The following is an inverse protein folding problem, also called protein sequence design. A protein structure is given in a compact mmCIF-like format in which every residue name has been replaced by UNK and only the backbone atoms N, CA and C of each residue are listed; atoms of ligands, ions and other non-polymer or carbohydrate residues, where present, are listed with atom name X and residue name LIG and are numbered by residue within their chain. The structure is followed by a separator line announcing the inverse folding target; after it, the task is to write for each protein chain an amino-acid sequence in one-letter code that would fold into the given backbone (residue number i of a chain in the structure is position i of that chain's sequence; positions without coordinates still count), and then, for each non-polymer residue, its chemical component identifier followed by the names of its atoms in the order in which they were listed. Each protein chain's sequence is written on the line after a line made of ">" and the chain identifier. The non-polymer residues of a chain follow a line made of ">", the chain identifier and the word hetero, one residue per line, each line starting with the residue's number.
data_IF_528268710610
#
_entry.id   IF_528268710610
#
_cell.length_a   1.000
_cell.length_b   1.000
_cell.length_c   1.000
_cell.angle_alpha   90.00
_cell.angle_beta   90.00
_cell.angle_gamma   90.00
#
_symmetry.space_group_name_H-M   'P 1'
#
loop_
_entity.id
_entity.type
_entity.pdbx_description
1 polymer ?
#
# COMPACT_ATOMS: atom_id res chain seq x y z
N UNK A 1 -2.57 9.78 17.94
CA UNK A 1 -2.71 8.17 17.81
C UNK A 1 -2.25 7.71 16.39
N UNK A 2 -0.58 7.07 16.56
CA UNK A 2 -0.09 6.70 15.23
C UNK A 2 -0.90 5.73 14.65
N UNK A 3 -1.90 5.68 13.10
CA UNK A 3 -2.62 4.41 13.11
C UNK A 3 -1.70 3.91 11.75
N UNK A 4 -1.67 2.62 11.62
CA UNK A 4 -1.06 1.43 11.11
C UNK A 4 -1.59 2.05 10.00
N UNK A 5 -1.09 2.21 8.76
CA UNK A 5 -1.60 2.61 7.29
C UNK A 5 -2.31 1.13 6.76
N UNK A 6 -3.21 1.30 6.04
CA UNK A 6 -3.75 -0.21 5.44
C UNK A 6 -3.33 -0.17 4.46
N UNK A 7 -3.44 -1.95 3.64
CA UNK A 7 -2.96 -2.16 2.44
C UNK A 7 -3.02 -1.26 1.49
N UNK A 8 -4.46 -0.85 0.99
CA UNK A 8 -4.65 0.10 0.50
C UNK A 8 -3.58 1.43 0.46
N UNK A 9 -2.99 2.28 1.28
CA UNK A 9 -2.74 3.40 2.10
C UNK A 9 -0.99 3.37 1.32
N UNK A 10 -0.50 2.03 1.92
CA UNK A 10 0.68 1.51 1.44
C UNK A 10 0.61 0.93 -0.01
N UNK A 11 -0.20 0.39 -0.84
CA UNK A 11 0.04 -0.09 -1.92
C UNK A 11 -0.11 1.70 -2.76
N UNK A 12 -0.99 2.73 -2.33
CA UNK A 12 -1.19 3.57 -3.18
C UNK A 12 -0.24 4.54 -2.73
N UNK A 13 0.82 4.58 -1.49
CA UNK A 13 2.06 5.81 -1.25
C UNK A 13 3.57 4.77 -1.97
N UNK A 14 3.36 3.54 -2.18
CA UNK A 14 4.39 2.82 -3.09
C UNK A 14 4.37 2.98 -4.88
N UNK A 15 2.81 2.88 -5.06
CA UNK A 15 3.03 3.28 -6.35
C UNK A 15 2.97 4.66 -7.05
N UNK A 16 2.45 5.26 -6.07
CA UNK A 16 2.07 6.58 -6.48
C UNK A 16 3.14 8.05 -6.33
N UNK A 17 3.96 7.53 -5.15
CA UNK A 17 4.85 8.09 -4.63
C UNK A 17 6.46 7.64 -4.86
N UNK A 18 6.27 6.25 -4.27
CA UNK A 18 7.86 5.84 -4.02
C UNK A 18 8.33 6.06 -5.54
N UNK A 19 7.31 5.02 -6.25
CA UNK A 19 7.97 4.58 -7.81
C UNK A 19 8.56 6.00 -8.25
N UNK A 20 7.93 7.45 -8.81
CA UNK A 20 7.64 8.22 -9.50
C UNK A 20 8.99 9.08 -8.72
N UNK A 21 9.29 9.01 -7.52
CA UNK A 21 10.42 9.27 -6.87
C UNK A 21 11.94 8.60 -7.18
N UNK A 22 11.25 7.34 -7.27
CA UNK A 22 12.92 6.69 -7.96
C UNK A 22 13.06 6.83 -9.29
N UNK A 23 12.17 7.31 -9.99
CA UNK A 23 12.27 7.64 -11.55
C UNK A 23 13.04 9.26 -11.45
N UNK A 24 12.69 9.90 -10.81
CA UNK A 24 13.39 11.29 -10.65
C UNK A 24 15.07 11.32 -10.26
N UNK A 25 15.01 10.34 -9.20
CA UNK A 25 16.47 9.75 -8.69
C UNK A 25 17.24 9.21 -9.60
N UNK A 26 16.90 8.13 -10.52
CA UNK A 26 17.51 7.98 -11.88
C UNK A 26 17.69 8.67 -12.53
N UNK A 27 16.81 10.12 -13.04
CA UNK A 27 17.56 11.03 -13.94
C UNK A 27 18.61 11.78 -12.75
N UNK A 28 18.48 12.12 -11.66
CA UNK A 28 19.61 12.91 -11.18
C UNK A 28 20.92 11.75 -11.41
N UNK A 29 20.95 10.67 -10.96
CA UNK A 29 22.20 9.24 -11.49
C UNK A 29 22.19 9.91 -13.29
N UNK A 30 21.56 9.86 -13.87
CA UNK A 30 21.99 10.00 -15.37
C UNK A 30 22.60 11.67 -15.53
N UNK A 31 22.16 12.24 -15.08
CA UNK A 31 22.56 13.97 -14.87
C UNK A 31 24.17 13.70 -14.18
N UNK A 32 24.75 13.35 -13.22
CA UNK A 32 25.76 12.85 -12.37
C UNK A 32 25.11 13.77 -11.40
N UNK A 33 24.19 14.56 -10.63
CA UNK A 33 23.91 15.46 -10.24
C UNK A 33 24.19 14.65 -8.46
N UNK A 34 24.98 15.14 -7.81
CA UNK A 34 25.29 15.11 -6.58
C UNK A 34 24.61 14.71 -5.36
N UNK A 35 23.60 15.23 -5.78
CA UNK A 35 22.25 15.57 -4.98
C UNK A 35 21.55 14.15 -4.85
N UNK A 36 21.49 13.47 -5.70
CA UNK A 36 21.38 11.73 -6.47
C UNK A 36 21.66 10.41 -4.80
N UNK A 37 22.26 10.43 -4.53
CA UNK A 37 23.37 9.68 -3.57
C UNK A 37 22.00 9.68 -1.86
N UNK A 38 21.95 11.39 -1.41
CA UNK A 38 21.42 11.89 -0.96
C UNK A 38 19.52 11.67 -0.56
N UNK A 39 19.17 12.11 -1.72
CA UNK A 39 17.77 11.64 -1.82
C UNK A 39 17.32 10.40 -1.82
N UNK A 40 18.15 9.31 -2.40
CA UNK A 40 17.92 8.42 -2.33
C UNK A 40 17.85 7.51 -1.02
N UNK A 41 19.21 8.04 -0.18
CA UNK A 41 19.23 7.95 1.47
C UNK A 41 17.87 7.95 2.13
N UNK A 42 17.74 9.31 1.95
CA UNK A 42 16.80 10.09 2.59
C UNK A 42 15.35 8.85 2.33
N UNK A 43 15.13 9.06 1.36
CA UNK A 43 13.93 8.13 0.42
C UNK A 43 13.88 6.78 1.07
N UNK A 44 14.56 6.16 1.02
CA UNK A 44 15.23 4.55 1.38
C UNK A 44 14.70 5.14 2.90
N UNK A 45 15.01 5.89 4.37
CA UNK A 45 14.78 5.67 5.14
C UNK A 45 13.23 6.03 5.79
N UNK A 46 12.37 6.79 4.77
CA UNK A 46 11.09 6.92 5.04
C UNK A 46 10.56 5.74 4.55
N UNK A 47 11.58 5.03 3.86
CA UNK A 47 11.12 3.18 3.07
C UNK A 47 11.15 2.38 4.39
N UNK A 48 12.41 2.43 4.84
CA UNK A 48 12.94 1.09 6.25
C UNK A 48 11.46 1.89 7.22
N UNK A 49 11.38 2.77 7.70
CA UNK A 49 10.20 3.02 8.66
C UNK A 49 9.14 3.00 8.46
N UNK A 50 8.62 2.99 7.27
CA UNK A 50 7.27 2.46 6.59
C UNK A 50 7.26 0.95 6.91
N UNK A 51 8.16 0.08 6.12
CA UNK A 51 7.96 -0.84 5.96
C UNK A 51 8.07 -1.71 7.14
N UNK A 52 9.08 -1.39 8.23
CA UNK A 52 9.30 -1.22 9.77
C UNK A 52 7.60 -1.76 10.53
N UNK A 53 6.97 -0.60 10.37
CA UNK A 53 5.75 -0.23 11.37
C UNK A 53 4.62 -1.13 10.85
N UNK A 54 4.57 -1.73 9.29
CA UNK A 54 3.86 -2.61 8.45
C UNK A 54 4.46 -3.73 8.91
N UNK A 55 5.16 -4.50 9.65
CA UNK A 55 6.03 -5.80 9.45
C UNK A 55 6.48 -6.28 8.09
N UNK A 56 6.82 -5.44 6.93
CA UNK A 56 7.01 -5.87 6.20
C UNK A 56 8.65 -6.22 6.21
N UNK A 57 9.20 -7.86 5.79
CA UNK A 57 10.49 -7.69 6.36
C UNK A 57 11.06 -7.48 5.20
N UNK A 58 11.39 -7.32 4.18
CA UNK A 58 11.92 -6.31 3.24
C UNK A 58 12.49 -4.85 3.64
N UNK A 59 12.28 -4.65 4.77
CA UNK A 59 12.70 -3.23 5.69
C UNK A 59 13.91 -3.87 6.36
N UNK A 60 14.53 -5.06 6.11
CA UNK A 60 16.39 -4.92 6.46
C UNK A 60 16.89 -5.17 5.22
N UNK A 61 16.42 -5.48 3.92
CA UNK A 61 16.98 -5.24 2.89
C UNK A 61 17.16 -3.78 2.59
N UNK A 62 15.93 -2.94 3.19
CA UNK A 62 16.27 -1.65 2.56
C UNK A 62 17.19 -0.77 3.26
N UNK A 63 17.35 -1.18 4.57
CA UNK A 63 18.17 -0.83 5.66
C UNK A 63 19.41 -1.01 5.47
N UNK A 64 19.59 -2.84 4.96
CA UNK A 64 21.31 -2.86 3.90
C UNK A 64 21.55 -1.91 3.35
N UNK A 65 20.88 -1.40 2.29
CA UNK A 65 20.58 -0.56 1.06
C UNK A 65 21.22 0.71 1.46
N UNK A 66 20.74 1.28 2.58
CA UNK A 66 21.05 2.46 3.31
C UNK A 66 22.33 2.03 4.05
N UNK A 67 22.65 1.35 4.72
CA UNK A 67 24.39 1.09 5.15
C UNK A 67 25.15 1.10 3.67
N UNK A 68 25.05 0.50 2.55
CA UNK A 68 25.77 0.70 1.73
C UNK A 68 25.99 1.97 1.26
N UNK A 69 25.00 2.54 1.07
CA UNK A 69 25.22 4.03 0.45
C UNK A 69 25.72 4.99 0.88
N UNK A 70 25.92 4.63 2.03
CA UNK A 70 26.29 5.45 3.93
C UNK A 70 27.76 5.05 3.98
N UNK A 71 28.05 3.54 3.44
CA UNK A 71 29.76 2.76 3.36
C UNK A 71 30.44 3.76 2.50
N UNK A 72 29.80 4.42 0.98
CA UNK A 72 30.58 4.94 0.26
C UNK A 72 30.86 6.43 0.50
N UNK A 73 30.02 6.71 1.18
CA UNK A 73 30.40 8.39 2.03
C UNK A 73 31.96 8.10 3.26
N UNK A 74 31.59 6.86 4.08
CA UNK A 74 32.47 6.66 5.18
C UNK A 74 33.43 6.80 4.71
N UNK A 75 33.85 5.29 3.90
CA UNK A 75 35.43 4.28 3.41
C UNK A 75 36.30 5.61 2.68
N UNK A 76 35.46 6.85 2.47
CA UNK A 76 36.74 7.85 2.04
C UNK A 76 36.99 8.59 3.52
N UNK A 77 37.70 7.84 4.18
CA UNK A 77 38.49 8.42 5.71
C UNK A 77 39.77 9.45 4.69
N UNK A 78 39.47 10.06 4.07
CA UNK A 78 40.27 11.11 3.29
C UNK A 78 39.67 12.42 2.94
N UNK A 79 39.52 13.32 3.72
CA UNK A 79 39.22 14.58 3.79
C UNK A 79 38.40 15.19 2.66
N UNK A 80 37.54 14.58 1.65
CA UNK A 80 37.23 14.92 0.40
C UNK A 80 36.64 14.17 0.04
N UNK A 81 35.21 14.20 0.17
CA UNK A 81 34.08 13.23 -0.81
C UNK A 81 34.25 13.56 -2.13
N UNK A 82 34.60 11.68 -2.61
CA UNK A 82 33.98 11.96 -4.32
C UNK A 82 32.91 11.01 -4.91
N UNK A 83 32.16 12.58 -5.40
CA UNK A 83 30.84 12.72 -5.71
C UNK A 83 30.61 11.55 -6.70
N UNK A 84 31.39 11.09 -7.21
CA UNK A 84 31.19 9.97 -8.44
C UNK A 84 31.29 8.40 -8.23
N UNK A 85 32.26 8.47 -6.89
CA UNK A 85 31.88 7.06 -6.64
C UNK A 85 30.04 6.81 -5.74
N UNK A 86 30.03 8.59 -5.46
CA UNK A 86 28.71 8.29 -4.48
C UNK A 86 27.11 8.02 -5.36
N UNK A 87 27.57 8.55 -6.57
CA UNK A 87 26.52 8.09 -7.86
C UNK A 87 26.84 7.15 -8.14
N UNK A 88 27.82 6.41 -8.67
CA UNK A 88 28.25 5.08 -9.43
C UNK A 88 27.11 3.86 -7.82
N UNK A 89 27.33 4.17 -6.39
CA UNK A 89 26.99 3.39 -5.57
C UNK A 89 25.10 3.48 -5.55
N UNK A 90 24.98 4.45 -5.94
CA UNK A 90 23.96 5.06 -6.01
C UNK A 90 22.97 4.29 -7.33
N UNK A 91 23.73 4.13 -8.60
CA UNK A 91 23.73 3.67 -9.64
C UNK A 91 23.31 2.17 -9.69
N UNK A 92 24.03 2.00 -9.09
CA UNK A 92 24.48 0.05 -8.66
C UNK A 92 23.20 -0.28 -7.76
N UNK A 93 23.01 0.65 -7.04
CA UNK A 93 21.91 -0.23 -5.77
C UNK A 93 20.43 0.31 -6.18
N UNK A 94 20.05 1.38 -7.31
CA UNK A 94 18.85 1.78 -7.34
C UNK A 94 18.05 0.76 -8.06
N UNK A 95 18.46 -0.11 -9.27
CA UNK A 95 17.60 -0.92 -10.04
C UNK A 95 17.22 -2.41 -8.92
N UNK A 96 17.78 -2.72 -8.10
CA UNK A 96 17.85 -3.53 -6.30
C UNK A 96 16.97 -3.09 -5.76
N UNK A 97 17.11 -1.79 -5.67
CA UNK A 97 15.96 -0.78 -4.68
C UNK A 97 14.95 -1.16 -5.44
N UNK A 98 14.27 -0.76 -6.31
CA UNK A 98 13.31 -0.90 -7.19
C UNK A 98 12.84 -2.17 -7.36
N UNK A 99 13.50 -3.35 -7.20
CA UNK A 99 13.28 -4.48 -7.75
C UNK A 99 12.85 -4.83 -5.72
N UNK A 100 13.31 -4.49 -5.49
CA UNK A 100 13.01 -5.14 -3.59
C UNK A 100 11.38 -4.09 -3.17
N UNK A 101 11.38 -2.90 -3.65
CA UNK A 101 10.24 -2.44 -3.29
C UNK A 101 8.92 -2.93 -4.47
N UNK A 102 9.19 -3.27 -5.40
CA UNK A 102 8.57 -4.32 -6.33
C UNK A 102 7.83 -5.25 -5.76
N UNK A 103 8.19 -6.23 -5.13
CA UNK A 103 8.33 -7.39 -4.79
C UNK A 103 7.85 -6.98 -2.91
N UNK A 104 8.45 -6.65 -2.52
CA UNK A 104 6.75 -5.78 -1.35
C UNK A 104 5.84 -5.45 -1.77
N UNK A 105 5.28 -4.92 -3.20
CA UNK A 105 4.23 -4.53 -3.26
C UNK A 105 3.49 -5.70 -3.93
N UNK A 106 3.70 -6.68 -4.40
CA UNK A 106 2.58 -8.06 -4.67
C UNK A 106 2.13 -8.37 -3.59
N UNK A 107 2.67 -8.71 -2.45
CA UNK A 107 1.27 -9.24 -1.56
C UNK A 107 0.77 -8.18 -0.84
N UNK A 108 0.64 -7.17 -1.38
CA UNK A 108 0.43 -6.22 -0.67
C UNK A 108 -1.19 -6.64 -1.79
N UNK A 109 -0.78 -5.96 -2.95
CA UNK A 109 -1.97 -5.96 -4.34
C UNK A 109 -2.50 -7.36 -4.17
N UNK A 110 -1.90 -8.59 -4.14
CA UNK A 110 -2.48 -9.93 -3.82
C UNK A 110 -3.79 -9.47 -2.80
N UNK A 111 -3.23 -8.90 -1.63
CA UNK A 111 -4.21 -9.20 -0.68
C UNK A 111 -5.49 -8.19 -1.00
N UNK A 112 -5.06 -6.70 -1.45
CA UNK A 112 -5.95 -6.03 -1.70
C UNK A 112 -7.36 -6.54 -2.61
N UNK A 113 -6.35 -7.63 -3.63
CA UNK A 113 -7.60 -8.46 -4.58
C UNK A 113 -8.53 -9.36 -4.18
N UNK A 114 -7.98 -9.98 -2.35
CA UNK A 114 -8.57 -10.93 -1.68
C UNK A 114 -9.43 -10.26 -0.91
N UNK A 115 -9.56 -9.10 -0.50
CA UNK A 115 -10.22 -7.88 0.00
C UNK A 115 -11.36 -7.74 -0.49
N UNK A 116 -10.93 -7.11 -2.21
CA UNK A 116 -11.80 -7.00 -3.06
C UNK A 116 -13.06 -8.55 -3.03
N UNK A 117 -12.64 -9.58 -3.47
CA UNK A 117 -13.36 -10.58 -3.60
C UNK A 117 -13.99 -10.97 -2.88
N UNK A 118 -13.56 -10.86 -1.34
CA UNK A 118 -14.19 -11.19 -0.03
C UNK A 118 -15.49 -10.30 0.18
N UNK A 119 -15.13 -8.99 0.00
CA UNK A 119 -16.24 -8.10 -0.04
C UNK A 119 -17.53 -8.14 -1.32
N UNK A 120 -16.85 -8.75 -1.97
CA UNK A 120 -17.90 -9.16 -3.15
C UNK A 120 -18.49 -10.51 -2.68
N UNK A 121 -18.18 -11.55 -2.26
CA UNK A 121 -18.91 -12.43 -2.00
C UNK A 121 -20.04 -11.90 -0.40
N UNK A 122 -19.57 -11.47 0.44
CA UNK A 122 -20.15 -11.25 0.88
C UNK A 122 -21.49 -10.26 1.33
N UNK A 123 -21.23 -9.19 0.31
CA UNK A 123 -22.42 -8.39 -0.81
C UNK A 123 -23.36 -9.82 -1.62
N UNK A 124 -22.86 -10.53 -2.28
CA UNK A 124 -23.09 -11.07 -2.97
C UNK A 124 -24.32 -12.52 -1.95
N UNK A 125 -23.59 -12.91 -0.74
CA UNK A 125 -24.50 -13.90 -0.35
C UNK A 125 -25.88 -12.81 0.72
N UNK A 126 -26.16 -11.41 0.96
CA UNK A 126 -26.14 -11.20 1.85
C UNK A 126 -27.52 -10.83 0.57
N UNK A 127 -27.73 -10.35 -0.29
CA UNK A 127 -28.70 -9.98 -1.10
C UNK A 127 -29.84 -11.38 -1.61
N UNK A 128 -28.62 -12.42 -1.98
CA UNK A 128 -29.49 -14.36 -2.24
C UNK A 128 -30.33 -14.52 -0.92
N UNK A 129 -29.73 -14.10 0.32
CA UNK A 129 -30.37 -14.62 1.35
C UNK A 129 -31.77 -13.80 1.88
N UNK A 130 -31.75 -12.59 0.82
CA UNK A 130 -32.60 -11.49 0.74
C UNK A 130 -32.64 -10.79 2.97
N UNK A 131 -31.67 -10.61 2.99
CA UNK A 131 -31.21 -9.85 3.91
C UNK A 131 -31.03 -8.40 3.89
N UNK A 132 -31.33 -8.13 2.69
CA UNK A 132 -30.88 -6.92 2.18
C UNK A 132 -32.29 -6.55 0.53
N UNK A 133 -32.91 -5.52 1.07
CA UNK A 133 -33.68 -5.34 -0.09
C UNK A 133 -33.07 -3.51 -0.05
N UNK A 134 -33.36 -3.58 -1.42
CA UNK A 134 -32.44 -1.96 -1.56
C UNK A 134 -34.05 -1.28 -1.81
N UNK A 135 -34.75 -0.90 -0.85
CA UNK A 135 -35.89 -0.25 -1.22
C UNK A 135 -36.96 0.77 0.21
N UNK A 136 -35.77 0.17 1.06
CA UNK A 136 -36.99 0.47 2.56
C UNK A 136 -36.68 2.00 3.21
N UNK A 137 -37.05 2.77 2.33
CA UNK A 137 -37.18 4.79 1.98
C UNK A 137 -35.80 5.19 2.94
N UNK A 138 -34.67 4.52 2.91
CA UNK A 138 -33.26 5.15 3.21
C UNK A 138 -32.69 5.60 1.75
N UNK A 139 -31.79 6.25 2.25
CA UNK A 139 -30.84 6.87 1.19
C UNK A 139 -29.47 6.16 0.80
N UNK A 140 -29.23 6.07 -0.13
CA UNK A 140 -27.87 4.80 -0.48
C UNK A 140 -26.63 4.88 0.72
N UNK A 141 -26.44 6.15 1.27
CA UNK A 141 -25.32 5.93 2.03
C UNK A 141 -25.85 5.44 3.25
N UNK A 142 -26.84 6.08 3.84
CA UNK A 142 -27.62 5.28 5.20
C UNK A 142 -28.02 3.72 4.58
N UNK A 143 -27.93 2.81 3.75
CA UNK A 143 -28.19 1.68 3.12
C UNK A 143 -26.97 1.18 3.19
N UNK A 144 -26.24 1.32 2.98
CA UNK A 144 -24.53 0.50 3.07
C UNK A 144 -24.05 1.18 4.55
N UNK A 145 -24.79 1.48 5.35
CA UNK A 145 -24.41 1.85 6.74
C UNK A 145 -25.02 0.87 7.54
N UNK A 146 -26.06 0.40 7.07
CA UNK A 146 -27.47 -0.62 7.59
C UNK A 146 -26.52 -1.87 7.81
N UNK A 147 -26.34 -1.90 6.13
CA UNK A 147 -25.38 -3.33 5.57
C UNK A 147 -24.43 -3.61 6.12
N UNK A 148 -23.36 -2.54 6.26
CA UNK A 148 -22.33 -3.13 7.75
C UNK A 148 -22.49 -3.22 8.70
N UNK A 149 -24.00 -2.65 9.68
CA UNK A 149 -24.23 -3.06 10.90
C UNK A 149 -24.40 -4.54 10.79
N UNK A 150 -25.16 -4.95 9.78
CA UNK A 150 -25.83 -6.08 9.37
C UNK A 150 -24.44 -7.16 9.72
N UNK A 151 -23.67 -6.75 8.74
CA UNK A 151 -22.56 -7.86 8.57
C UNK A 151 -21.10 -8.03 9.52
N UNK A 152 -21.16 -6.94 10.20
CA UNK A 152 -20.37 -7.06 11.62
C UNK A 152 -21.59 -7.92 13.02
N UNK A 153 -23.35 -7.92 12.85
CA UNK A 153 -23.71 -8.50 13.66
C UNK A 153 -24.19 -10.13 13.34
N UNK A 154 -24.26 -10.43 12.18
CA UNK A 154 -24.83 -11.70 11.84
C UNK A 154 -23.26 -12.90 12.04
N UNK A 155 -23.69 -13.98 12.50
CA UNK A 155 -22.49 -15.02 12.56
C UNK A 155 -21.54 -15.39 11.61
N UNK A 156 -22.58 -15.55 10.65
CA UNK A 156 -22.14 -15.74 9.58
C UNK A 156 -21.13 -15.01 8.58
N UNK A 157 -21.16 -13.73 8.84
CA UNK A 157 -20.50 -12.55 8.06
C UNK A 157 -19.47 -12.18 9.08
N UNK A 158 -19.46 -12.03 10.25
CA UNK A 158 -18.71 -11.12 10.81
C UNK A 158 -17.14 -11.74 11.57
N UNK A 159 -17.08 -13.01 11.38
CA UNK A 159 -15.74 -13.36 10.87
C UNK A 159 -14.91 -12.99 10.15
N UNK A 160 -15.48 -12.86 8.85
CA UNK A 160 -14.72 -12.07 7.74
C UNK A 160 -15.22 -10.58 7.51
N UNK A 161 -15.96 -10.23 8.58
CA UNK A 161 -15.93 -8.79 8.67
C UNK A 161 -14.86 -8.12 9.85
N UNK A 162 -14.52 -9.20 10.60
CA UNK A 162 -12.96 -8.71 11.30
C UNK A 162 -12.49 -8.74 10.21
N UNK A 163 -12.01 -10.22 9.91
CA UNK A 163 -10.58 -10.08 9.24
C UNK A 163 -10.22 -8.68 8.13
N UNK A 164 -11.64 -8.98 7.57
CA UNK A 164 -10.77 -6.85 7.04
C UNK A 164 -10.89 -6.27 7.51
N UNK A 165 -11.14 -5.87 8.55
CA UNK A 165 -11.01 -5.06 9.32
C UNK A 165 -9.48 -4.92 9.92
N UNK A 166 -8.78 -6.33 10.22
CA UNK A 166 -7.23 -6.10 10.32
C UNK A 166 -6.58 -5.71 9.58
N UNK A 167 -7.01 -5.63 8.00
CA UNK A 167 -6.10 -5.39 6.77
C UNK A 167 -6.35 -3.85 6.45
N UNK A 168 -7.96 -3.34 6.51
CA UNK A 168 -8.50 -1.88 6.14
C UNK A 168 -9.18 -1.45 6.71
N UNK A 169 -9.04 -0.01 6.78
CA UNK A 169 -10.40 1.04 7.49
C UNK A 169 -11.82 0.46 7.60
N UNK A 170 -12.39 0.88 8.41
CA UNK A 170 -13.81 0.50 8.61
C UNK A 170 -14.30 1.53 6.96
N UNK A 171 -13.71 2.77 7.00
CA UNK A 171 -13.90 3.72 5.73
C UNK A 171 -14.15 3.11 4.24
N UNK A 172 -12.65 2.45 4.21
CA UNK A 172 -12.48 1.57 2.78
C UNK A 172 -13.12 0.56 2.69
N UNK A 173 -13.57 -0.28 3.97
CA UNK A 173 -14.64 -1.50 3.71
C UNK A 173 -15.85 -0.65 3.56
N UNK A 174 -16.64 0.35 3.97
CA UNK A 174 -17.84 0.77 3.68
C UNK A 174 -17.65 1.08 1.81
N UNK A 175 -16.64 2.16 1.60
CA UNK A 175 -16.08 2.75 -0.01
C UNK A 175 -16.51 1.11 -0.95
N UNK A 176 -15.82 0.20 -0.72
CA UNK A 176 -15.68 -1.42 -1.37
C UNK A 176 -17.14 -1.78 -1.08
N UNK A 177 -18.01 -2.00 -0.08
CA UNK A 177 -19.50 -2.16 -0.04
C UNK A 177 -20.42 -1.36 -1.18
N UNK A 178 -19.86 0.07 -1.13
CA UNK A 178 -20.63 1.20 -1.66
C UNK A 178 -20.58 0.32 -3.19
N UNK A 179 -19.36 0.45 -3.48
CA UNK A 179 -19.12 0.13 -5.20
C UNK A 179 -20.01 -0.77 -5.53
N UNK A 180 -19.53 -2.00 -4.79
CA UNK A 180 -20.16 -3.50 -5.03
C UNK A 180 -21.44 -3.76 -4.97
N UNK A 181 -22.13 -3.35 -4.36
CA UNK A 181 -23.52 -2.74 -4.62
C UNK A 181 -24.64 -1.90 -5.77
N UNK A 182 -23.61 -1.07 -5.89
CA UNK A 182 -23.75 -0.24 -7.18
C UNK A 182 -23.61 -0.95 -8.45
N UNK A 183 -22.51 -1.87 -8.18
CA UNK A 183 -22.23 -2.49 -9.34
C UNK A 183 -23.57 -3.57 -10.04
N UNK A 184 -23.96 -4.60 -8.61
CA UNK A 184 -24.86 -5.12 -8.49
C UNK A 184 -26.48 -4.30 -9.38
N UNK A 185 -26.46 -3.48 -8.80
CA UNK A 185 -27.53 -2.67 -9.35
C UNK A 185 -27.51 -1.85 -10.90
N UNK A 186 -26.15 -1.87 -11.06
CA UNK A 186 -26.29 -1.42 -12.44
C UNK A 186 -26.51 -2.97 -13.65
N UNK A 187 -26.49 -3.56 -12.97
CA UNK A 187 -26.24 -5.41 -13.79
C UNK A 187 -28.13 -5.81 -13.44
N UNK A 188 -28.61 -5.54 -12.86
CA UNK A 188 -30.36 -5.66 -12.47
C UNK A 188 -31.20 -4.56 -13.67
N UNK A 189 -30.17 -3.55 -13.97
CA UNK A 189 -30.78 -2.66 -15.11
C UNK A 189 -31.05 -2.76 -16.19
N UNK A 190 -29.76 -3.63 -16.50
CA UNK A 190 -29.15 -4.37 -18.05
C UNK A 190 -30.25 -5.06 -18.53
#
# INVERSE_FOLDING_TARGET
>A
MNRTPSYFDMYERLSSQTMTDFEKIQILIENENAEAPDQLYSLLGDMEDMFRRNKLVQFMDIARYRAKLLSSRIAIDRRIPRPNLQIQAASELLPTITKTVKEAMKPLEEGILEIKATVKDMVDQAYDQKLVRYNDGLNFTEFIQALWRLLIRDEQFKPRTLALLERISKNEALQLIAEEVNKRKSLERA
#
